data_IF_028374372959
#
_entry.id   IF_028374372959
#
_cell.length_a   1.000
_cell.length_b   1.000
_cell.length_c   1.000
_cell.angle_alpha   90.00
_cell.angle_beta   90.00
_cell.angle_gamma   90.00
#
_symmetry.space_group_name_H-M   'P 1'
#
loop_
_entity.id
_entity.type
_entity.pdbx_description
1 polymer ?
#
# COMPACT_ATOMS: atom_id res chain seq x y z
N UNK A 1 0.06 -7.55 -12.29
CA UNK A 1 -0.45 -7.74 -11.17
C UNK A 1 -0.03 -7.78 -9.89
N UNK A 2 0.33 -6.48 -8.98
CA UNK A 2 1.19 -6.75 -8.02
C UNK A 2 -0.07 -6.72 -6.72
N UNK A 3 -0.63 -7.26 -6.06
CA UNK A 3 -1.42 -7.65 -5.06
C UNK A 3 -1.04 -6.61 -4.03
N UNK A 4 -1.90 -5.49 -3.48
CA UNK A 4 -1.75 -4.48 -2.75
C UNK A 4 -1.68 -5.05 -1.58
N UNK A 5 -0.55 -5.28 -0.64
CA UNK A 5 -0.22 -5.43 0.53
C UNK A 5 -1.11 -5.97 1.40
N UNK A 6 -0.90 -7.47 2.09
CA UNK A 6 -2.13 -7.28 3.07
C UNK A 6 -1.88 -6.75 4.24
N UNK A 7 -2.60 -5.64 4.66
CA UNK A 7 -2.77 -4.86 5.70
C UNK A 7 -2.36 -5.42 7.41
N UNK A 8 -1.74 -4.80 8.02
CA UNK A 8 -1.18 -5.22 9.42
C UNK A 8 -2.13 -4.61 10.49
N UNK A 9 -2.57 -5.25 11.21
CA UNK A 9 -3.34 -4.80 12.39
C UNK A 9 -2.64 -5.28 13.55
N UNK A 10 -2.63 -4.70 14.78
CA UNK A 10 -1.92 -4.81 15.76
C UNK A 10 -2.98 -4.48 17.07
N UNK A 11 -3.00 -5.61 17.75
CA UNK A 11 -3.57 -5.97 18.94
C UNK A 11 -3.28 -6.58 20.46
N UNK A 12 -3.06 -6.00 21.20
CA UNK A 12 -2.30 -6.36 22.42
C UNK A 12 -1.02 -7.16 22.25
N UNK A 13 0.17 -6.11 21.29
CA UNK A 13 1.07 -6.51 20.91
C UNK A 13 1.49 -7.09 19.93
N UNK A 14 0.58 -7.88 19.22
CA UNK A 14 0.78 -9.11 18.72
C UNK A 14 0.66 -8.01 17.25
N UNK A 15 0.62 -8.61 16.20
CA UNK A 15 0.54 -8.45 14.66
C UNK A 15 -0.02 -9.47 13.61
N UNK A 16 -1.05 -8.94 13.24
CA UNK A 16 -2.30 -9.97 12.54
C UNK A 16 -2.02 -9.00 10.96
N UNK A 17 -1.94 -10.77 10.30
CA UNK A 17 -1.66 -10.09 8.52
C UNK A 17 -3.21 -10.33 8.26
N UNK A 18 -4.12 -9.52 7.36
CA UNK A 18 -5.20 -9.20 6.50
C UNK A 18 -5.09 -9.83 5.18
N UNK A 19 -5.65 -10.87 5.08
CA UNK A 19 -5.36 -11.37 3.73
C UNK A 19 -6.25 -11.26 3.19
N UNK A 20 -6.58 -10.37 1.95
CA UNK A 20 -7.14 -10.22 1.13
C UNK A 20 -7.36 -10.92 -0.51
N UNK A 21 -6.63 -11.85 -0.14
CA UNK A 21 -6.81 -12.87 -1.47
C UNK A 21 -8.03 -13.83 -1.83
N UNK A 22 -8.59 -14.44 -0.84
CA UNK A 22 -10.18 -14.75 -1.09
C UNK A 22 -10.99 -14.44 -1.22
N UNK A 23 -11.84 -14.55 -2.73
CA UNK A 23 -12.84 -13.75 -3.03
C UNK A 23 -14.05 -13.70 -2.80
N UNK A 24 -14.52 -14.98 -1.77
CA UNK A 24 -15.48 -15.42 -0.88
C UNK A 24 -15.29 -14.83 0.34
N UNK A 25 -14.58 -13.92 1.10
CA UNK A 25 -14.45 -13.32 2.41
C UNK A 25 -13.69 -12.39 2.59
N UNK A 26 -13.45 -11.79 0.96
CA UNK A 26 -12.84 -10.52 1.12
C UNK A 26 -14.03 -9.27 0.53
N UNK A 27 -13.56 -8.38 1.09
CA UNK A 27 -14.44 -6.96 0.18
C UNK A 27 -13.61 -6.43 -0.82
N UNK A 28 -14.70 -5.11 -1.62
CA UNK A 28 -13.88 -4.57 -2.56
C UNK A 28 -12.84 -3.76 -2.61
N UNK A 29 -12.12 -3.78 -0.93
CA UNK A 29 -11.31 -2.63 -0.68
C UNK A 29 -9.68 -3.01 -1.18
N UNK A 30 -9.77 -5.06 -1.50
CA UNK A 30 -8.56 -5.52 -2.09
C UNK A 30 -7.96 -4.93 -3.67
N UNK A 31 -8.96 -4.56 -4.52
CA UNK A 31 -8.81 -3.89 -5.95
C UNK A 31 -8.51 -2.80 -5.73
N UNK A 32 -8.29 -1.58 -4.63
CA UNK A 32 -7.59 -0.39 -4.54
C UNK A 32 -6.41 -0.48 -4.62
N UNK A 33 -5.94 0.00 -5.64
CA UNK A 33 -3.54 0.36 -5.46
C UNK A 33 -3.78 1.21 -4.83
N UNK A 34 -2.30 0.93 -4.79
CA UNK A 34 -1.49 1.57 -4.04
C UNK A 34 -1.13 2.61 -4.62
N UNK A 35 -0.91 3.84 -4.07
CA UNK A 35 -0.56 5.09 -4.49
C UNK A 35 0.88 4.80 -5.24
N UNK A 36 1.37 5.61 -5.78
CA UNK A 36 2.83 5.34 -5.99
C UNK A 36 3.58 6.60 -5.34
N UNK A 37 3.12 7.83 -4.99
CA UNK A 37 3.35 8.63 -4.07
C UNK A 37 2.17 9.12 -2.68
N UNK A 38 2.39 10.11 -1.88
CA UNK A 38 1.86 10.86 -1.03
C UNK A 38 0.66 11.60 -2.04
N UNK A 39 0.91 12.69 -2.97
CA UNK A 39 0.16 13.32 -3.58
C UNK A 39 -0.47 12.34 -4.66
N UNK A 40 -0.42 11.36 -4.69
CA UNK A 40 -1.51 10.94 -6.19
C UNK A 40 -2.37 10.07 -5.05
N UNK A 41 -2.44 9.67 -3.51
CA UNK A 41 -3.35 9.29 -2.25
C UNK A 41 -4.49 10.52 -2.59
N UNK A 42 -5.77 9.19 -2.86
CA UNK A 42 -7.00 10.15 -2.50
C UNK A 42 -7.84 8.99 -1.41
N UNK A 43 -7.06 7.91 -0.75
CA UNK A 43 -8.25 7.04 0.08
C UNK A 43 -6.66 6.82 1.18
N UNK A 44 -7.63 6.84 2.66
CA UNK A 44 -6.49 6.75 3.91
C UNK A 44 -7.86 6.04 4.72
N UNK A 45 -8.88 4.93 4.03
CA UNK A 45 -9.95 4.40 4.74
C UNK A 45 -11.30 5.86 4.82
N UNK A 46 -10.56 7.21 4.59
CA UNK A 46 -11.53 8.14 4.48
C UNK A 46 -11.26 8.91 2.92
N UNK A 47 -11.45 9.49 2.45
CA UNK A 47 -11.03 10.52 1.35
C UNK A 47 -10.38 11.92 2.24
N UNK A 48 -9.24 12.17 2.12
CA UNK A 48 -9.32 13.54 2.44
C UNK A 48 -8.95 14.41 1.93
N UNK A 49 -9.29 14.46 0.10
CA UNK A 49 -9.59 15.21 -0.85
C UNK A 49 -10.59 14.44 -1.94
N UNK A 50 -11.56 15.51 -2.34
CA UNK A 50 -12.72 15.23 -3.41
C UNK A 50 -12.10 14.26 -4.47
N UNK A 51 -12.70 13.13 -4.61
CA UNK A 51 -12.66 12.13 -5.74
C UNK A 51 -13.52 12.85 -7.07
N UNK A 52 -13.25 12.84 -8.07
CA UNK A 52 -13.77 13.23 -9.09
C UNK A 52 -14.54 12.19 -9.97
N UNK A 53 -15.78 11.92 -10.39
CA UNK A 53 -16.11 10.49 -11.34
C UNK A 53 -15.28 10.40 -12.58
N UNK A 54 -14.92 9.11 -12.31
CA UNK A 54 -13.83 8.43 -13.24
C UNK A 54 -12.52 8.43 -12.77
N UNK A 55 -11.90 8.75 -11.69
CA UNK A 55 -10.76 9.36 -11.41
C UNK A 55 -10.72 7.78 -10.39
N UNK A 56 -9.13 7.08 -10.42
CA UNK A 56 -8.91 5.84 -9.65
C UNK A 56 -8.75 5.65 -7.79
N UNK A 57 -9.03 4.90 -7.23
CA UNK A 57 -8.89 5.18 -6.24
C UNK A 57 -7.63 4.22 -5.32
N UNK A 58 -6.93 5.65 -5.17
CA UNK A 58 -5.12 5.28 -4.70
C UNK A 58 -5.22 5.34 -3.40
N UNK A 59 -4.38 3.95 -2.49
CA UNK A 59 -4.32 4.26 -1.20
C UNK A 59 -2.73 4.22 -0.90
N UNK A 60 -2.53 5.14 0.25
CA UNK A 60 -1.20 5.04 0.48
C UNK A 60 -0.64 4.69 2.09
N UNK A 61 0.06 3.89 2.09
CA UNK A 61 0.05 3.02 3.62
C UNK A 61 1.66 3.82 4.55
N UNK A 62 2.09 5.29 3.89
CA UNK A 62 3.31 6.01 4.25
C UNK A 62 4.45 5.31 3.42
N UNK A 63 5.85 6.34 4.05
CA UNK A 63 6.97 5.96 3.56
C UNK A 63 7.12 4.55 4.43
N UNK A 64 7.21 4.12 5.41
CA UNK A 64 7.46 3.03 6.10
C UNK A 64 6.94 1.82 5.80
N UNK A 65 5.76 1.57 5.74
CA UNK A 65 5.24 0.85 4.75
C UNK A 65 5.56 0.56 3.42
N UNK A 66 5.58 1.69 2.77
CA UNK A 66 5.95 1.70 1.68
C UNK A 66 7.55 1.24 1.42
N UNK A 67 8.37 1.36 1.99
CA UNK A 67 9.93 0.87 2.61
C UNK A 67 9.81 -0.46 2.63
N UNK A 68 8.95 -1.14 3.61
CA UNK A 68 9.05 -2.64 4.16
C UNK A 68 8.39 -3.28 2.83
N UNK A 69 7.64 -2.70 2.04
CA UNK A 69 7.15 -3.47 0.46
C UNK A 69 7.97 -3.34 -0.76
N UNK A 70 8.81 -2.41 -0.44
CA UNK A 70 10.15 -2.18 -1.58
C UNK A 70 9.42 -1.43 -2.93
N UNK A 71 7.92 -0.20 -2.90
CA UNK A 71 7.28 0.24 -3.54
C UNK A 71 8.70 1.57 -3.60
N UNK A 72 9.07 2.15 -2.56
CA UNK A 72 10.42 2.96 -2.43
C UNK A 72 11.43 2.20 -3.13
N UNK A 73 11.38 2.40 -4.10
CA UNK A 73 12.97 1.24 -4.59
C UNK A 73 14.50 2.27 -4.25
N UNK A 74 14.85 0.90 -3.92
CA UNK A 74 16.21 1.13 -3.43
C UNK A 74 16.85 2.50 -3.37
N UNK A 75 17.56 3.10 -2.80
CA UNK A 75 18.43 4.65 -2.62
C UNK A 75 19.25 3.97 -3.98
N UNK A 76 19.76 4.11 -5.16
CA UNK A 76 20.68 3.70 -5.93
C UNK A 76 21.75 4.56 -5.46
N UNK A 77 22.63 3.72 -4.80
CA UNK A 77 24.08 3.81 -4.19
C UNK A 77 24.36 2.88 -3.58
N UNK A 78 24.87 1.50 -3.47
CA UNK A 78 25.90 0.98 -2.41
C UNK A 78 25.67 -0.74 -3.13
N UNK A 79 25.90 -0.92 -4.62
CA UNK A 79 26.83 -2.39 -4.80
C UNK A 79 28.09 -2.05 -4.22
N UNK A 80 28.10 -3.57 -3.89
CA UNK A 80 29.79 -3.34 -3.26
C UNK A 80 30.79 -2.52 -4.82
N UNK A 81 31.75 -2.12 -4.44
CA UNK A 81 33.25 -1.86 -5.37
C UNK A 81 33.42 -2.98 -5.92
N UNK A 82 33.13 -2.98 -6.98
CA UNK A 82 33.93 -3.98 -8.21
C UNK A 82 35.13 -3.73 -8.28
N UNK A 83 36.02 -4.51 -7.96
CA UNK A 83 37.12 -4.66 -8.23
C UNK A 83 37.53 -5.06 -9.53
#
# INVERSE_FOLDING_TARGET
MLFPACPQVRKDGEVFLVDGCPLDRSNWMRYVNCAASPQEQNLYYRTPKAVDAGEELLVWYGTAFARELWLLGKPRGSGPPVE
#
